data_IF_447058437873
#
_entry.id   IF_447058437873
#
_cell.length_a   1.000
_cell.length_b   1.000
_cell.length_c   1.000
_cell.angle_alpha   90.00
_cell.angle_beta   90.00
_cell.angle_gamma   90.00
#
_symmetry.space_group_name_H-M   'P 1'
#
loop_
_entity.id
_entity.type
_entity.pdbx_description
1 polymer ?
#
# COMPACT_ATOMS: atom_id res chain seq x y z
N UNK A 1 39.22 -5.89 69.26
CA UNK A 1 38.33 -5.41 69.50
C UNK A 1 37.75 -4.92 68.28
N UNK A 2 36.73 -5.02 67.77
CA UNK A 2 35.72 -4.26 66.74
C UNK A 2 36.95 -3.62 65.30
N UNK A 3 36.57 -3.62 64.51
CA UNK A 3 34.88 -3.61 63.78
C UNK A 3 35.43 -4.48 62.34
N UNK A 4 35.15 -5.73 62.23
CA UNK A 4 34.46 -6.03 60.38
C UNK A 4 33.40 -5.37 60.52
N UNK A 5 32.72 -5.96 59.11
CA UNK A 5 31.93 -4.66 58.75
C UNK A 5 31.80 -3.26 57.87
N UNK A 6 32.38 -3.48 56.73
CA UNK A 6 31.49 -2.23 55.59
C UNK A 6 31.69 -3.24 54.66
N UNK A 7 30.75 -4.17 54.74
CA UNK A 7 30.55 -4.71 53.39
C UNK A 7 30.24 -4.13 52.00
N UNK A 8 30.50 -4.12 50.75
CA UNK A 8 29.53 -4.86 49.54
C UNK A 8 28.40 -3.87 49.41
N UNK A 9 28.20 -2.53 49.13
CA UNK A 9 27.23 -2.04 48.32
C UNK A 9 27.68 -1.15 46.84
N UNK A 10 28.22 -1.52 46.56
CA UNK A 10 28.14 -0.45 44.73
C UNK A 10 28.26 -1.66 44.01
N UNK A 11 27.96 -2.77 44.20
CA UNK A 11 27.35 -3.40 42.72
C UNK A 11 25.86 -3.63 42.88
N UNK A 12 25.27 -3.52 41.63
CA UNK A 12 24.19 -3.73 41.70
C UNK A 12 22.58 -2.41 41.52
N UNK A 13 23.22 -1.82 40.89
CA UNK A 13 22.01 -0.84 40.24
C UNK A 13 22.45 -0.53 38.54
N UNK A 14 23.26 -1.82 38.04
CA UNK A 14 22.74 -1.85 36.84
C UNK A 14 21.41 -2.50 36.70
N UNK A 15 20.85 -1.40 36.52
CA UNK A 15 19.28 -1.82 36.11
C UNK A 15 18.98 -2.33 34.69
N UNK A 16 19.25 -3.49 35.07
CA UNK A 16 18.49 -3.92 33.75
C UNK A 16 16.56 -3.80 33.42
N UNK A 17 17.05 -2.34 32.99
CA UNK A 17 15.79 -1.77 32.11
C UNK A 17 15.46 -2.87 31.14
N UNK A 18 15.09 -3.91 31.08
CA UNK A 18 14.52 -4.75 30.07
C UNK A 18 13.71 -3.89 29.68
N UNK A 19 14.14 -2.83 28.38
CA UNK A 19 12.80 -2.28 27.47
C UNK A 19 12.61 -3.61 27.13
N UNK A 20 10.73 -3.75 27.79
CA UNK A 20 10.21 -5.11 27.24
C UNK A 20 9.93 -4.09 25.54
N UNK A 21 10.81 -4.61 24.56
CA UNK A 21 9.84 -3.68 23.54
C UNK A 21 8.45 -4.39 22.88
N UNK A 22 8.14 -3.49 23.46
CA UNK A 22 6.33 -4.08 23.42
C UNK A 22 6.50 -4.37 21.95
N UNK A 23 6.30 -5.58 21.33
CA UNK A 23 6.35 -6.00 19.82
C UNK A 23 4.29 -5.53 19.69
N UNK A 24 4.62 -4.32 18.58
CA UNK A 24 3.30 -3.48 18.27
C UNK A 24 2.86 -4.39 17.35
N UNK A 25 1.56 -4.90 17.69
CA UNK A 25 1.09 -5.50 17.18
C UNK A 25 1.18 -4.60 15.47
N UNK A 26 1.30 -5.68 14.17
CA UNK A 26 0.68 -4.88 13.02
C UNK A 26 -0.39 -4.19 12.74
N UNK A 27 -0.25 -3.24 12.04
CA UNK A 27 -1.23 -1.78 11.97
C UNK A 27 -0.84 -1.51 10.80
N UNK A 28 -2.56 -1.21 10.50
CA UNK A 28 -2.04 -0.25 9.01
C UNK A 28 -1.18 1.28 9.21
N UNK A 29 -0.52 1.24 8.03
CA UNK A 29 0.29 2.72 8.27
C UNK A 29 0.23 2.99 6.90
N UNK A 30 0.44 4.64 6.77
CA UNK A 30 0.59 5.84 5.37
C UNK A 30 2.19 5.38 5.51
N UNK A 31 2.72 4.48 4.64
CA UNK A 31 4.38 4.61 4.32
C UNK A 31 4.71 5.56 3.35
N UNK A 32 3.89 5.83 1.98
CA UNK A 32 4.12 6.37 1.04
C UNK A 32 2.84 7.58 0.69
N UNK A 33 3.24 8.84 0.08
CA UNK A 33 2.66 9.62 -0.66
C UNK A 33 3.15 9.84 -1.80
N UNK A 34 2.09 10.05 -2.92
CA UNK A 34 2.79 10.74 -4.22
C UNK A 34 1.84 11.66 -4.88
N UNK A 35 2.30 12.70 -5.42
CA UNK A 35 1.82 13.43 -6.40
C UNK A 35 1.00 12.83 -7.61
N UNK A 36 0.48 13.57 -8.69
CA UNK A 36 -0.06 13.00 -9.78
C UNK A 36 0.98 13.07 -10.56
N UNK A 37 2.29 13.02 -10.29
CA UNK A 37 3.48 13.74 -11.53
C UNK A 37 4.38 12.51 -10.46
N UNK A 38 4.26 11.64 -9.63
CA UNK A 38 5.46 10.86 -9.03
C UNK A 38 6.27 11.29 -8.02
N UNK A 39 5.77 12.82 -7.92
CA UNK A 39 7.12 12.99 -6.70
C UNK A 39 6.32 12.23 -5.15
N UNK A 40 7.31 12.29 -4.19
CA UNK A 40 6.93 12.26 -3.11
C UNK A 40 6.37 13.41 -2.61
N UNK A 41 5.23 13.33 -1.59
CA UNK A 41 4.41 13.91 -1.07
C UNK A 41 4.58 13.67 0.52
N UNK A 42 5.19 12.95 0.63
CA UNK A 42 5.07 12.25 2.16
C UNK A 42 5.52 10.33 2.40
N UNK A 43 6.35 9.89 3.51
CA UNK A 43 7.01 8.65 3.54
C UNK A 43 8.05 8.30 2.72
N UNK A 44 8.54 7.12 2.36
CA UNK A 44 9.11 6.77 1.27
C UNK A 44 8.66 5.50 0.40
N UNK A 45 8.84 5.82 -0.76
CA UNK A 45 8.79 4.93 -1.80
C UNK A 45 9.46 3.39 -1.09
N UNK A 46 10.72 3.66 -0.87
CA UNK A 46 11.51 2.27 -0.66
C UNK A 46 10.84 1.99 1.08
N UNK A 47 10.13 2.40 1.97
CA UNK A 47 9.70 1.44 2.71
C UNK A 47 8.38 0.88 2.30
N UNK A 48 7.74 1.28 1.49
CA UNK A 48 6.93 0.57 0.62
C UNK A 48 7.44 -0.25 -0.31
N UNK A 49 8.13 -0.51 -0.65
CA UNK A 49 9.25 -1.57 -1.52
C UNK A 49 9.25 -2.37 -0.59
N UNK A 50 10.24 -2.27 0.73
CA UNK A 50 10.73 -3.01 1.35
C UNK A 50 9.33 -3.82 2.35
N UNK A 51 8.27 -3.06 2.91
CA UNK A 51 7.16 -3.73 3.74
C UNK A 51 6.29 -4.51 2.11
N UNK A 52 6.18 -4.31 0.32
CA UNK A 52 5.85 -5.67 0.18
C UNK A 52 7.11 -6.64 0.38
N UNK A 53 8.43 -6.52 -0.07
CA UNK A 53 9.28 -7.30 -0.09
C UNK A 53 9.41 -8.46 1.18
N UNK A 54 8.42 -7.82 2.03
CA UNK A 54 8.50 -8.72 3.33
C UNK A 54 7.36 -9.25 3.65
N UNK A 55 6.22 -9.05 2.27
CA UNK A 55 5.06 -9.53 2.46
C UNK A 55 4.12 -9.63 3.47
N UNK A 56 4.16 -7.86 3.67
CA UNK A 56 3.13 -7.09 3.77
C UNK A 56 2.02 -6.66 2.64
N UNK A 57 0.90 -6.88 3.24
CA UNK A 57 -0.67 -6.18 2.34
C UNK A 57 -0.49 -4.76 2.53
N UNK A 58 -1.09 -4.50 1.15
CA UNK A 58 -0.97 -3.47 0.96
C UNK A 58 -2.27 -2.55 0.85
N UNK A 59 -2.54 -1.01 0.86
CA UNK A 59 -4.41 -0.95 0.63
C UNK A 59 -3.90 0.75 -0.07
N UNK A 60 -4.53 1.28 -0.95
CA UNK A 60 -3.64 2.03 -1.67
C UNK A 60 -5.26 3.25 -1.45
N UNK A 61 -5.23 4.32 -1.50
CA UNK A 61 -6.10 5.37 -1.32
C UNK A 61 -5.95 6.70 -2.52
N UNK A 62 -7.31 7.03 -3.26
CA UNK A 62 -6.91 8.30 -3.82
C UNK A 62 -8.32 9.08 -3.82
N UNK A 63 -7.80 10.71 -4.67
CA UNK A 63 -9.34 10.97 -4.02
C UNK A 63 -9.21 12.79 -4.46
N UNK A 64 -9.69 13.31 -3.83
CA UNK A 64 -9.78 14.93 -3.86
C UNK A 64 -11.05 15.99 -3.60
N UNK A 65 -9.97 16.99 -2.87
CA UNK A 65 -10.54 17.70 -2.28
C UNK A 65 -11.47 18.39 -3.41
N UNK A 66 -12.93 18.66 -2.70
CA UNK A 66 -14.15 19.41 -3.51
C UNK A 66 -13.95 20.96 -3.28
N UNK A 67 -14.27 21.93 -4.07
CA UNK A 67 -14.38 22.97 -4.19
C UNK A 67 -14.71 23.73 -3.02
N UNK A 68 -16.02 23.12 -1.97
CA UNK A 68 -16.04 23.15 -0.54
C UNK A 68 -15.71 22.98 0.65
N UNK A 69 -14.31 22.60 0.28
CA UNK A 69 -13.43 22.11 1.26
C UNK A 69 -13.45 20.84 1.71
N UNK A 70 -14.68 20.05 1.26
CA UNK A 70 -14.85 18.57 1.64
C UNK A 70 -14.06 17.56 0.86
N UNK A 71 -14.13 16.13 1.01
CA UNK A 71 -13.40 15.63 0.23
C UNK A 71 -13.68 14.08 -0.59
N UNK A 72 -13.59 13.42 -1.53
CA UNK A 72 -14.25 12.35 -1.69
C UNK A 72 -13.04 11.85 -1.67
N UNK A 73 -12.29 10.40 -1.12
CA UNK A 73 -11.58 9.59 -0.92
C UNK A 73 -11.93 8.45 -0.56
N UNK A 74 -11.38 7.15 -2.10
CA UNK A 74 -11.46 5.87 -1.98
C UNK A 74 -10.26 5.21 -1.56
N UNK A 75 -10.83 3.88 -1.20
CA UNK A 75 -9.61 3.36 -0.57
C UNK A 75 -9.78 1.90 -1.22
N UNK A 76 -8.32 1.12 -1.60
CA UNK A 76 -9.24 -0.32 -2.75
C UNK A 76 -7.83 -1.15 -1.84
N UNK A 77 -7.81 -2.45 -1.51
CA UNK A 77 -7.28 -3.22 -1.85
C UNK A 77 -6.80 -4.04 -3.05
N UNK A 78 -5.54 -3.89 -3.48
CA UNK A 78 -5.22 -4.27 -4.44
C UNK A 78 -5.00 -6.51 -4.33
N UNK A 79 -5.69 -7.01 -5.88
CA UNK A 79 -5.65 -8.43 -6.21
C UNK A 79 -4.15 -8.54 -6.58
N UNK A 80 -3.37 -7.51 -7.23
CA UNK A 80 -1.70 -8.26 -8.07
C UNK A 80 -1.30 -6.98 -7.82
N UNK A 81 0.03 -6.48 -6.90
CA UNK A 81 0.62 -6.47 -7.30
C UNK A 81 2.18 -6.97 -7.81
N UNK A 82 2.90 -5.61 -8.77
CA UNK A 82 4.27 -5.90 -8.76
C UNK A 82 5.39 -4.28 -8.54
N UNK A 83 6.87 -4.84 -7.87
CA UNK A 83 7.54 -3.88 -7.88
C UNK A 83 8.11 -3.86 -9.47
N UNK A 84 7.80 -2.90 -9.86
CA UNK A 84 8.89 -2.56 -11.45
C UNK A 84 10.25 -2.03 -11.08
N UNK A 85 11.21 -2.65 -11.79
CA UNK A 85 12.54 -1.62 -11.68
C UNK A 85 12.83 -1.93 -10.18
N UNK A 86 12.58 -2.38 -9.65
CA UNK A 86 12.71 -1.92 -7.98
C UNK A 86 12.81 -0.75 -7.14
N UNK A 87 11.68 -0.30 -8.15
CA UNK A 87 11.70 1.47 -7.46
C UNK A 87 9.87 1.11 -7.33
N UNK A 88 9.02 1.07 -8.51
CA UNK A 88 7.71 2.00 -8.32
C UNK A 88 7.25 0.56 -8.11
N UNK A 89 5.80 0.57 -7.94
CA UNK A 89 4.70 -0.15 -7.18
C UNK A 89 3.96 0.02 -8.14
N UNK A 90 3.61 -1.03 -8.87
CA UNK A 90 2.56 -0.91 -9.78
C UNK A 90 0.95 -2.34 -9.41
N UNK A 91 0.20 -1.70 -9.33
CA UNK A 91 -1.10 -2.30 -8.57
C UNK A 91 -2.32 -2.29 -9.61
N UNK A 92 -3.51 -3.64 -9.02
CA UNK A 92 -4.35 -3.58 -10.27
C UNK A 92 -5.12 -4.55 -9.63
N UNK A 93 -6.56 -3.42 -9.55
CA UNK A 93 -7.86 -3.72 -8.18
C UNK A 93 -8.69 -4.50 -8.49
N UNK A 94 -9.71 -5.74 -7.84
CA UNK A 94 -10.97 -6.78 -8.45
C UNK A 94 -11.43 -5.46 -9.18
N UNK A 95 -12.47 -6.10 -9.82
CA UNK A 95 -13.68 -5.10 -10.41
C UNK A 95 -14.59 -4.85 -8.99
N UNK A 96 -14.97 -3.75 -9.45
CA UNK A 96 -16.02 -2.87 -8.52
C UNK A 96 -17.14 -2.13 -9.39
N UNK A 97 -18.07 -1.78 -8.64
CA UNK A 97 -19.00 -1.48 -8.81
C UNK A 97 -19.35 -0.10 -9.31
N UNK A 98 -19.68 0.68 -10.71
CA UNK A 98 -19.42 2.11 -10.06
C UNK A 98 -20.82 3.07 -9.15
N UNK A 99 -20.38 3.87 -8.69
CA UNK A 99 -21.01 4.65 -7.48
C UNK A 99 -22.13 5.67 -8.56
N UNK A 100 -23.20 5.85 -8.58
CA UNK A 100 -23.79 6.78 -9.28
C UNK A 100 -23.71 8.81 -8.93
N UNK A 101 -23.25 8.29 -7.35
CA UNK A 101 -22.28 9.99 -6.63
C UNK A 101 -21.78 8.96 -5.48
N UNK A 102 -20.24 10.25 -5.79
CA UNK A 102 -19.44 10.15 -4.81
C UNK A 102 -18.98 11.18 -4.02
N UNK A 103 -19.78 12.45 -3.84
CA UNK A 103 -20.13 13.61 -3.00
C UNK A 103 -21.23 13.62 -2.03
N UNK A 104 -22.14 12.99 -2.15
CA UNK A 104 -23.84 13.13 -1.63
C UNK A 104 -24.50 11.59 -1.72
N UNK A 105 -23.82 10.81 -0.37
CA UNK A 105 -24.12 9.89 0.14
C UNK A 105 -25.51 9.17 0.21
N UNK A 106 -26.45 9.99 0.33
CA UNK A 106 -27.76 9.87 0.37
C UNK A 106 -27.92 9.75 -1.57
N UNK A 107 -27.56 10.07 -2.45
CA UNK A 107 -27.65 9.69 -3.77
C UNK A 107 -26.23 8.81 -4.01
N UNK A 108 -25.88 7.92 -3.47
CA UNK A 108 -24.88 6.99 -3.80
C UNK A 108 -25.10 5.63 -4.03
N UNK A 109 -25.97 5.27 -5.23
CA UNK A 109 -26.20 3.93 -5.68
C UNK A 109 -25.09 3.21 -6.20
N UNK A 110 -25.75 2.10 -6.64
CA UNK A 110 -25.11 1.26 -8.19
C UNK A 110 -25.35 1.52 -8.87
N UNK A 111 -25.22 1.89 -9.56
CA UNK A 111 -25.32 1.92 -11.63
C UNK A 111 -25.87 0.93 -11.98
N UNK A 112 -26.76 1.32 -12.12
CA UNK A 112 -27.84 -0.21 -12.92
C UNK A 112 -28.31 -0.10 -14.77
N UNK A 113 -28.15 0.91 -15.09
CA UNK A 113 -29.04 0.66 -16.75
C UNK A 113 -27.77 1.52 -17.18
N UNK A 114 -26.57 0.16 -17.63
CA UNK A 114 -26.13 -0.89 -17.56
C UNK A 114 -25.73 -1.14 -16.20
N UNK A 115 -25.90 -2.41 -15.56
CA UNK A 115 -25.09 -2.43 -14.34
C UNK A 115 -23.17 -2.23 -14.56
N UNK A 116 -22.83 -1.32 -14.20
CA UNK A 116 -21.55 -0.67 -14.55
C UNK A 116 -20.16 -1.19 -13.51
N UNK A 117 -19.19 -2.31 -14.31
CA UNK A 117 -18.17 -2.77 -13.37
C UNK A 117 -16.85 -1.72 -13.57
N UNK A 118 -16.03 -1.60 -13.06
CA UNK A 118 -14.81 -1.05 -13.25
C UNK A 118 -13.35 -1.59 -12.80
N UNK A 119 -12.31 -1.91 -13.58
CA UNK A 119 -11.48 -2.05 -12.74
C UNK A 119 -10.05 -1.00 -13.23
N UNK A 120 -8.66 -0.92 -12.15
CA UNK A 120 -7.99 -0.37 -12.57
C UNK A 120 -6.55 -0.90 -12.30
N UNK A 121 -5.41 -0.10 -12.94
CA UNK A 121 -4.29 -0.31 -12.50
C UNK A 121 -3.78 1.21 -12.37
N UNK A 122 -2.91 1.38 -10.88
CA UNK A 122 -2.26 2.18 -10.52
C UNK A 122 -0.80 2.27 -10.25
N UNK A 123 -0.18 3.12 -10.36
CA UNK A 123 1.41 3.37 -10.23
C UNK A 123 1.42 4.50 -8.84
N UNK A 124 3.17 4.25 -8.74
CA UNK A 124 3.70 5.03 -7.40
C UNK A 124 4.12 6.58 -8.52
N UNK A 125 3.85 6.47 -9.71
CA UNK A 125 4.52 7.42 -10.73
C UNK A 125 3.52 8.08 -10.66
N UNK A 126 2.24 7.95 -10.22
CA UNK A 126 1.01 8.92 -10.52
C UNK A 126 0.00 8.01 -11.42
N UNK A 127 0.59 7.22 -11.77
CA UNK A 127 -0.26 6.27 -13.25
C UNK A 127 -1.78 6.18 -12.91
N UNK A 128 -2.97 6.27 -13.16
CA UNK A 128 -3.76 5.77 -13.00
C UNK A 128 -5.00 5.39 -14.35
N UNK A 129 -4.92 3.69 -14.76
CA UNK A 129 -5.85 3.56 -15.65
C UNK A 129 -6.85 2.95 -15.47
N UNK A 130 -8.05 3.03 -15.45
CA UNK A 130 -8.93 2.65 -16.08
C UNK A 130 -9.97 2.35 -16.89
N UNK A 131 -10.83 0.90 -17.01
CA UNK A 131 -11.72 0.49 -18.23
C UNK A 131 -13.05 0.00 -16.89
N UNK A 132 -13.95 0.82 -17.75
CA UNK A 132 -15.49 0.90 -17.22
C UNK A 132 -16.07 -0.32 -18.04
N UNK A 133 -17.01 -1.42 -17.63
CA UNK A 133 -17.40 -2.35 -18.50
C UNK A 133 -19.21 -2.54 -18.22
N UNK A 134 -19.75 -2.49 -19.43
CA UNK A 134 -20.86 -3.25 -19.35
C UNK A 134 -21.31 -4.58 -18.56
N UNK A 135 -21.79 -4.41 -17.57
CA UNK A 135 -21.39 -6.09 -16.98
C UNK A 135 -22.52 -6.99 -17.58
N UNK A 136 -23.43 -6.63 -18.55
CA UNK A 136 -24.56 -6.98 -19.01
C UNK A 136 -23.89 -7.93 -20.64
N UNK A 137 -22.80 -6.69 -21.30
CA UNK A 137 -22.41 -7.61 -22.50
C UNK A 137 -21.03 -7.97 -22.61
N UNK A 138 -20.39 -7.10 -21.19
CA UNK A 138 -18.87 -7.60 -21.37
C UNK A 138 -18.36 -6.70 -21.75
N UNK A 139 -18.59 -5.70 -22.84
CA UNK A 139 -18.21 -4.46 -23.76
C UNK A 139 -17.48 -3.66 -22.56
N UNK A 140 -16.23 -3.06 -22.96
CA UNK A 140 -15.28 -1.53 -22.16
C UNK A 140 -16.56 -0.49 -22.74
N UNK A 141 -17.25 0.01 -21.91
CA UNK A 141 -17.97 1.19 -22.03
C UNK A 141 -17.14 2.43 -22.24
N UNK A 142 -16.21 2.33 -21.53
CA UNK A 142 -15.01 3.60 -21.18
C UNK A 142 -13.53 2.78 -20.62
N UNK A 143 -13.07 3.88 -21.46
CA UNK A 143 -10.99 3.51 -20.65
C UNK A 143 -10.94 5.52 -20.59
N UNK A 144 -10.06 5.34 -19.31
CA UNK A 144 -9.98 6.81 -18.84
C UNK A 144 -8.16 6.28 -18.51
N UNK A 145 -7.37 7.05 -19.18
CA UNK A 145 -5.74 7.52 -18.56
C UNK A 145 -5.78 8.91 -18.35
N UNK A 146 -5.64 8.65 -16.87
CA UNK A 146 -5.31 9.56 -15.89
C UNK A 146 -4.23 9.38 -15.02
N UNK A 147 -4.09 10.68 -14.22
CA UNK A 147 -2.77 11.01 -13.17
C UNK A 147 -3.45 11.50 -11.66
N UNK A 148 -3.11 10.67 -10.89
CA UNK A 148 -3.65 11.38 -9.14
C UNK A 148 -2.93 10.95 -8.46
N UNK A 149 -2.96 11.90 -7.02
CA UNK A 149 -2.59 11.73 -5.93
C UNK A 149 -2.81 9.92 -5.55
N UNK A 150 -1.78 9.90 -4.99
CA UNK A 150 -2.12 8.28 -4.49
C UNK A 150 -1.22 8.78 -2.57
N UNK A 151 -2.19 7.69 -1.89
CA UNK A 151 -1.71 7.12 -0.82
C UNK A 151 -1.65 5.74 -0.37
N UNK A 152 -0.49 5.48 0.00
CA UNK A 152 0.15 3.87 -0.11
C UNK A 152 -0.17 3.26 1.68
N UNK A 153 -1.14 2.47 2.03
CA UNK A 153 -0.53 1.86 3.21
C UNK A 153 -0.35 0.42 3.15
N UNK A 154 1.00 0.31 4.13
CA UNK A 154 1.23 -1.04 4.44
C UNK A 154 0.90 -1.64 5.56
N UNK A 155 0.59 -3.09 5.67
CA UNK A 155 0.13 -3.77 7.19
C UNK A 155 1.22 -3.78 7.99
N UNK A 156 1.90 -3.08 8.94
CA UNK A 156 2.93 -3.30 9.39
C UNK A 156 3.18 -2.85 10.90
N UNK A 157 4.02 -3.65 11.38
CA UNK A 157 4.60 -3.19 13.06
C UNK A 157 5.24 -1.75 12.99
N UNK A 158 5.28 -0.90 14.35
CA UNK A 158 6.46 0.04 14.23
C UNK A 158 7.66 -0.70 14.68
N UNK A 159 8.78 -0.19 13.94
CA UNK A 159 10.39 -0.77 13.42
C UNK A 159 10.08 -2.16 13.26
N UNK A 160 9.66 -2.67 12.25
CA UNK A 160 9.65 -4.22 11.36
C UNK A 160 11.21 -4.70 11.21
N UNK A 161 11.62 -5.60 12.08
CA UNK A 161 12.81 -5.36 11.72
C UNK A 161 13.14 -7.25 11.07
N UNK A 162 12.73 -7.52 10.23
CA UNK A 162 12.61 -8.95 9.57
C UNK A 162 13.55 -8.61 8.63
N UNK A 163 14.14 -9.39 7.85
CA UNK A 163 15.19 -9.05 6.91
C UNK A 163 14.17 -8.40 5.40
N UNK A 164 14.82 -8.01 5.04
CA UNK A 164 14.22 -7.30 3.13
C UNK A 164 14.86 -8.36 2.78
N UNK A 165 13.80 -9.47 1.94
CA UNK A 165 14.34 -10.33 1.09
C UNK A 165 15.16 -9.86 -0.87
N UNK A 166 15.94 -10.79 -0.74
CA UNK A 166 15.81 -10.20 -1.98
C UNK A 166 15.15 -11.14 -3.17
N UNK A 167 13.89 -10.74 -3.82
CA UNK A 167 12.78 -11.23 -4.38
C UNK A 167 13.44 -11.66 -5.98
N UNK A 168 14.03 -11.42 -6.76
CA UNK A 168 14.38 -11.45 -7.84
C UNK A 168 15.83 -11.98 -8.51
N UNK A 169 15.63 -13.16 -8.71
CA UNK A 169 16.82 -14.38 -8.31
C UNK A 169 17.18 -14.33 -9.81
N UNK A 170 18.46 -14.44 -10.56
CA UNK A 170 18.92 -14.93 -11.98
C UNK A 170 18.27 -15.94 -12.56
N UNK A 171 18.24 -16.18 -13.52
CA UNK A 171 17.68 -17.29 -14.85
C UNK A 171 16.10 -18.15 -13.90
N UNK A 172 15.22 -17.40 -13.58
CA UNK A 172 14.25 -17.98 -12.84
C UNK A 172 12.91 -17.50 -13.61
N UNK A 173 12.59 -16.59 -14.51
CA UNK A 173 12.15 -17.10 -15.53
C UNK A 173 12.04 -17.36 -17.04
N UNK A 174 11.82 -18.37 -17.30
CA UNK A 174 11.71 -18.91 -18.98
C UNK A 174 10.68 -19.36 -19.46
N UNK A 175 10.49 -18.65 -20.62
CA UNK A 175 9.16 -18.40 -21.27
C UNK A 175 9.33 -19.87 -22.04
N UNK A 176 8.23 -21.23 -22.35
CA UNK A 176 8.20 -21.86 -23.06
C UNK A 176 8.11 -21.50 -24.57
N UNK A 177 7.42 -20.31 -24.16
CA UNK A 177 6.85 -19.71 -25.84
C UNK A 177 8.35 -18.94 -26.63
N UNK A 178 9.24 -18.71 -26.24
CA UNK A 178 10.69 -18.27 -27.09
C UNK A 178 11.98 -19.26 -26.85
N UNK A 179 11.32 -20.71 -26.57
CA UNK A 179 12.42 -21.71 -27.07
C UNK A 179 11.76 -22.52 -28.23
N UNK A 180 12.77 -21.67 -29.05
CA UNK A 180 12.39 -22.17 -30.56
C UNK A 180 12.91 -24.20 -30.24
N UNK A 181 12.04 -24.81 -30.83
CA UNK A 181 12.21 -26.03 -31.13
C UNK A 181 12.73 -26.44 -31.69
#
# INVERSE_FOLDING_TARGET
MKRILFLFATLAIFGCASQKQSQQMPYWQLVFQNDFNGNTLSGSKQELSDALKRGSPIRVSWGEKLADGTSCVEFAVPDFTTLMNDSDVVVQFPMSLIQTNYVDPKKSFLKTNPPTGWRALMSTDGHYHQFHYDLKTGEITRIMYARTNMSWYAFISKNDKRNVPVLATENTFKLDSVVKR
#
